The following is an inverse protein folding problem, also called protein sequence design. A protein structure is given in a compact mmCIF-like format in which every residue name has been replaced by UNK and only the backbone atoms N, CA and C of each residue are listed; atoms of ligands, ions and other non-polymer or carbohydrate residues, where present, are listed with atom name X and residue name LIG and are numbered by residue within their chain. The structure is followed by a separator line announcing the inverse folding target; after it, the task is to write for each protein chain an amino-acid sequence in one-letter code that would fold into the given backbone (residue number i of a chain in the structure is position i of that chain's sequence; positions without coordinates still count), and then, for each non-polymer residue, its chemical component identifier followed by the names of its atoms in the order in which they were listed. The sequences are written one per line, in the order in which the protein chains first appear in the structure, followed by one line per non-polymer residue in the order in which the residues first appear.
data_IF_760356023743
#
_entry.id   IF_760356023743
#
_cell.length_a   1.000
_cell.length_b   1.000
_cell.length_c   1.000
_cell.angle_alpha   90.00
_cell.angle_beta   90.00
_cell.angle_gamma   90.00
#
_symmetry.space_group_name_H-M   'P 1'
#
loop_
_entity.id
_entity.type
_entity.pdbx_description
1 polymer ?
#
# COMPACT_ATOMS: atom_id res chain seq x y z
N UNK A 1 -35.37 -6.29 2.58
CA UNK A 1 -34.33 -5.49 3.31
C UNK A 1 -35.13 -4.10 4.06
N UNK A 2 -34.46 -4.62 4.97
CA UNK A 2 -35.28 -3.18 6.46
C UNK A 2 -34.93 -1.92 5.30
N UNK A 3 -35.98 -0.89 5.98
CA UNK A 3 -36.06 0.61 5.08
C UNK A 3 -34.84 0.99 5.94
N UNK A 4 -34.19 1.80 5.24
CA UNK A 4 -32.96 2.73 5.55
C UNK A 4 -33.15 3.62 6.79
N UNK A 5 -34.73 3.92 6.75
CA UNK A 5 -34.86 5.22 7.63
C UNK A 5 -35.30 4.72 9.36
N UNK A 6 -35.85 3.22 9.02
CA UNK A 6 -36.00 2.01 10.01
C UNK A 6 -34.50 1.70 10.55
N UNK A 7 -33.83 1.67 9.70
CA UNK A 7 -32.51 1.30 10.15
C UNK A 7 -31.86 2.71 11.07
N UNK A 8 -31.91 3.81 10.41
CA UNK A 8 -31.40 5.13 11.24
C UNK A 8 -31.95 5.67 12.40
N UNK A 9 -33.11 5.59 12.47
CA UNK A 9 -33.72 5.08 13.71
C UNK A 9 -33.45 4.21 14.70
N UNK A 10 -33.24 3.39 14.53
CA UNK A 10 -32.94 1.83 15.93
C UNK A 10 -31.38 2.47 15.71
N UNK A 11 -30.61 3.11 15.09
CA UNK A 11 -29.04 3.51 15.14
C UNK A 11 -29.14 5.05 16.06
N UNK A 12 -30.62 5.94 16.40
CA UNK A 12 -30.31 6.55 16.90
C UNK A 12 -30.52 6.51 18.12
N UNK A 13 -31.66 5.72 18.62
CA UNK A 13 -32.48 5.29 19.96
C UNK A 13 -31.14 4.16 20.48
N UNK A 14 -30.13 4.04 19.39
CA UNK A 14 -29.08 2.85 20.13
C UNK A 14 -28.18 3.51 20.56
N UNK A 15 -27.64 3.40 21.92
CA UNK A 15 -26.12 3.83 22.29
C UNK A 15 -25.47 2.52 22.74
N UNK A 16 -25.70 1.62 21.88
CA UNK A 16 -25.00 -0.05 23.00
C UNK A 16 -23.97 0.09 21.19
N UNK A 17 -22.55 -0.14 21.40
CA UNK A 17 -21.60 -0.14 20.52
C UNK A 17 -21.80 -1.48 20.30
N UNK A 18 -22.34 -2.46 20.38
CA UNK A 18 -22.44 -3.83 19.75
C UNK A 18 -23.41 -4.29 18.91
N UNK A 19 -24.73 -3.61 19.63
CA UNK A 19 -25.73 -3.48 17.98
C UNK A 19 -25.60 -3.03 17.45
N UNK A 20 -25.21 -1.92 17.43
CA UNK A 20 -24.41 -0.60 15.86
C UNK A 20 -23.59 -1.57 14.97
N UNK A 21 -22.78 -1.81 15.72
CA UNK A 21 -21.64 -2.78 14.74
C UNK A 21 -22.00 -4.13 14.00
N UNK A 22 -23.49 -4.89 14.58
CA UNK A 22 -23.86 -5.92 14.25
C UNK A 22 -24.82 -4.86 12.92
N UNK A 23 -25.75 -3.95 13.54
CA UNK A 23 -26.20 -3.54 12.51
C UNK A 23 -25.25 -3.16 11.23
N UNK A 24 -24.17 -1.97 11.34
CA UNK A 24 -23.17 -1.76 10.65
C UNK A 24 -22.80 -2.89 9.35
N UNK A 25 -21.99 -4.73 10.11
CA UNK A 25 -22.29 -5.43 9.37
C UNK A 25 -23.33 -6.06 8.40
N UNK A 26 -24.43 -6.06 8.68
CA UNK A 26 -25.36 -6.32 8.40
C UNK A 26 -25.91 -5.59 6.90
N UNK A 27 -25.62 -4.40 6.85
CA UNK A 27 -25.59 -3.06 5.98
C UNK A 27 -24.32 -3.54 5.09
N UNK A 28 -23.72 -3.77 5.18
CA UNK A 28 -22.05 -4.15 4.55
C UNK A 28 -22.35 -5.14 3.47
N UNK A 29 -23.36 -6.19 3.83
CA UNK A 29 -23.77 -7.25 2.90
C UNK A 29 -24.72 -6.77 1.66
N UNK A 30 -25.44 -5.70 2.00
CA UNK A 30 -26.07 -5.61 0.31
C UNK A 30 -25.94 -3.47 0.49
N UNK A 31 -24.81 -3.34 0.82
CA UNK A 31 -24.83 -1.20 0.85
C UNK A 31 -25.17 -0.83 -0.81
N UNK A 32 -25.22 -0.02 -0.84
CA UNK A 32 -25.80 0.91 -1.49
C UNK A 32 -25.33 2.44 -1.26
N UNK A 33 -25.70 3.42 -2.26
CA UNK A 33 -25.62 5.11 -1.98
C UNK A 33 -26.26 5.38 -0.75
N UNK A 34 -27.39 4.98 -0.85
CA UNK A 34 -28.62 5.37 -0.03
C UNK A 34 -28.39 4.78 1.79
N UNK A 35 -27.22 4.24 1.90
CA UNK A 35 -26.40 3.35 3.13
C UNK A 35 -25.96 4.43 3.26
N UNK A 36 -25.09 5.40 2.89
CA UNK A 36 -24.51 6.49 2.82
C UNK A 36 -25.31 7.83 4.66
N UNK A 37 -26.30 7.72 4.60
CA UNK A 37 -27.25 8.62 5.13
C UNK A 37 -26.79 8.04 6.79
N UNK A 38 -26.51 6.98 6.97
CA UNK A 38 -26.52 6.12 8.40
C UNK A 38 -24.88 6.49 8.40
N UNK A 39 -23.58 6.49 7.57
CA UNK A 39 -22.61 7.31 7.71
C UNK A 39 -22.40 8.33 8.06
N UNK A 40 -23.22 9.03 7.45
CA UNK A 40 -23.31 10.84 7.68
C UNK A 40 -24.05 10.93 9.34
N UNK A 41 -24.79 10.42 9.48
CA UNK A 41 -25.40 10.23 11.05
C UNK A 41 -24.15 10.12 12.02
N UNK A 42 -23.19 9.08 11.29
CA UNK A 42 -22.05 8.76 12.67
C UNK A 42 -20.84 10.19 12.40
N UNK A 43 -20.90 10.44 11.31
CA UNK A 43 -19.55 11.22 10.90
C UNK A 43 -19.92 12.81 10.96
N UNK A 44 -21.44 13.37 11.30
CA UNK A 44 -22.00 14.71 11.12
C UNK A 44 -22.28 14.52 13.19
N UNK A 45 -22.71 13.63 13.60
CA UNK A 45 -23.86 13.84 14.84
C UNK A 45 -23.26 13.62 16.04
N UNK A 46 -22.02 12.90 16.35
CA UNK A 46 -21.14 11.95 17.03
C UNK A 46 -20.22 12.22 18.18
N UNK A 47 -20.69 11.80 19.40
CA UNK A 47 -20.03 11.37 20.64
C UNK A 47 -18.58 10.92 20.14
N UNK A 48 -17.61 11.03 20.41
CA UNK A 48 -16.10 10.61 20.05
C UNK A 48 -16.00 8.94 20.82
N UNK A 49 -16.87 8.41 21.64
CA UNK A 49 -16.52 7.22 22.45
C UNK A 49 -17.72 6.10 21.42
N UNK A 50 -18.65 7.07 21.06
CA UNK A 50 -19.44 5.60 20.15
C UNK A 50 -18.76 5.60 19.30
N UNK A 51 -18.12 6.79 18.56
CA UNK A 51 -17.65 6.50 17.12
C UNK A 51 -16.03 5.47 17.09
N UNK A 52 -15.63 6.10 18.15
CA UNK A 52 -14.47 4.93 18.20
C UNK A 52 -14.25 3.57 18.37
N UNK A 53 -15.26 2.89 19.27
CA UNK A 53 -15.65 1.87 19.56
C UNK A 53 -16.50 0.95 18.09
N UNK A 54 -16.69 1.71 17.06
CA UNK A 54 -17.44 1.55 16.10
C UNK A 54 -17.12 1.39 14.49
N UNK A 55 -15.87 1.89 14.81
CA UNK A 55 -14.86 2.79 13.57
C UNK A 55 -14.49 1.91 12.27
N UNK A 56 -13.87 0.48 13.04
CA UNK A 56 -13.78 -0.54 12.70
C UNK A 56 -14.79 -0.79 11.43
N UNK A 57 -15.82 -1.28 11.70
CA UNK A 57 -17.17 -1.83 10.88
C UNK A 57 -17.79 -0.31 10.14
N UNK A 58 -17.43 0.75 10.71
CA UNK A 58 -18.03 1.85 10.20
C UNK A 58 -17.32 1.75 8.89
N UNK A 59 -16.03 2.30 8.58
CA UNK A 59 -14.65 1.66 7.49
C UNK A 59 -15.30 0.59 6.63
N UNK A 60 -15.47 -0.58 7.60
CA UNK A 60 -15.66 -1.52 6.87
C UNK A 60 -17.32 -1.50 5.71
N UNK A 61 -17.84 -0.59 6.01
CA UNK A 61 -19.02 -0.68 5.51
C UNK A 61 -18.68 0.12 4.22
N UNK A 62 -18.41 1.51 4.53
CA UNK A 62 -17.81 2.59 4.06
C UNK A 62 -16.82 1.96 2.58
N UNK A 63 -16.21 1.01 2.76
CA UNK A 63 -15.50 0.59 1.90
C UNK A 63 -16.43 -0.33 0.90
N UNK A 64 -17.72 -1.16 1.33
CA UNK A 64 -18.66 -1.59 0.72
C UNK A 64 -19.73 -1.04 -0.03
N UNK A 65 -19.86 0.80 0.55
CA UNK A 65 -20.41 1.16 -0.39
C UNK A 65 -19.92 1.74 -1.51
N UNK A 66 -18.07 2.16 -0.95
CA UNK A 66 -17.42 2.62 -2.16
C UNK A 66 -16.82 1.91 -3.19
N UNK A 67 -17.29 0.35 -3.31
CA UNK A 67 -17.14 -0.72 -4.27
C UNK A 67 -18.13 -0.79 -5.45
N UNK A 68 -19.44 -0.27 -5.06
CA UNK A 68 -20.68 0.39 -5.46
C UNK A 68 -20.87 1.64 -5.91
N UNK A 69 -20.32 2.47 -5.45
CA UNK A 69 -20.57 3.93 -5.19
C UNK A 69 -19.42 5.27 -5.45
N UNK A 70 -19.70 5.95 -6.37
CA UNK A 70 -18.78 6.83 -6.20
C UNK A 70 -18.71 7.43 -4.68
N UNK A 71 -17.90 7.55 -3.96
CA UNK A 71 -18.04 8.22 -2.95
C UNK A 71 -17.41 9.72 -2.70
N UNK A 72 -17.96 10.78 -2.35
CA UNK A 72 -17.67 11.82 -1.89
C UNK A 72 -16.21 12.36 -1.14
N UNK A 73 -15.31 13.40 -1.41
CA UNK A 73 -14.21 13.67 -1.14
C UNK A 73 -14.50 13.89 0.73
N UNK A 74 -16.08 14.08 1.87
CA UNK A 74 -16.11 13.89 3.45
C UNK A 74 -15.46 12.60 3.99
N UNK A 75 -15.91 11.32 2.99
CA UNK A 75 -15.62 10.02 3.15
C UNK A 75 -14.26 9.72 3.11
N UNK A 76 -13.62 9.99 2.12
CA UNK A 76 -12.05 10.15 2.03
C UNK A 76 -11.09 10.59 2.76
N UNK A 77 -11.65 11.89 3.29
CA UNK A 77 -10.81 12.79 4.09
C UNK A 77 -11.15 12.04 5.82
N UNK A 78 -12.34 11.38 5.61
CA UNK A 78 -12.81 10.42 6.75
C UNK A 78 -11.38 9.25 6.97
N UNK A 79 -11.23 8.73 6.10
CA UNK A 79 -10.51 7.37 5.54
C UNK A 79 -8.98 8.27 6.12
N UNK A 80 -8.90 9.17 5.65
CA UNK A 80 -7.11 9.85 5.70
C UNK A 80 -6.85 10.36 7.22
N UNK A 81 -7.71 10.93 7.84
CA UNK A 81 -7.93 11.47 8.96
C UNK A 81 -7.90 10.19 9.80
N UNK A 82 -8.57 8.92 9.45
CA UNK A 82 -8.84 7.90 11.31
C UNK A 82 -7.45 7.03 10.71
N UNK A 83 -6.91 7.53 9.56
CA UNK A 83 -5.35 6.04 9.50
C UNK A 83 -4.35 7.04 10.57
N UNK A 84 -4.32 8.18 10.12
CA UNK A 84 -2.99 8.79 11.26
C UNK A 84 -3.67 8.65 12.57
N UNK A 85 -4.97 8.38 13.41
CA UNK A 85 -5.54 8.32 14.31
C UNK A 85 -5.76 7.31 14.94
N UNK A 86 -5.54 5.99 14.74
CA UNK A 86 -6.02 4.74 14.72
C UNK A 86 -5.31 3.44 15.04
N UNK A 87 -5.62 2.90 15.98
CA UNK A 87 -4.50 1.58 16.00
C UNK A 87 -4.40 0.42 14.49
N UNK A 88 -3.24 -0.43 14.40
CA UNK A 88 -3.07 -1.49 13.48
C UNK A 88 -4.48 -2.28 12.70
N UNK A 89 -5.53 -2.40 13.21
CA UNK A 89 -6.55 -2.64 12.91
C UNK A 89 -7.42 -2.18 12.28
N UNK A 90 -7.64 -0.84 12.32
CA UNK A 90 -8.16 0.05 11.79
C UNK A 90 -7.51 0.68 10.24
N UNK A 91 -6.45 0.91 10.56
CA UNK A 91 -5.36 1.12 9.77
C UNK A 91 -5.90 0.45 8.57
N UNK A 92 -5.53 -1.19 9.20
CA UNK A 92 -5.28 -2.09 7.87
C UNK A 92 -7.09 -2.06 6.98
N UNK A 93 -7.50 -1.73 8.07
CA UNK A 93 -8.86 -1.87 7.00
C UNK A 93 -9.19 -0.52 6.56
N UNK A 94 -8.77 0.27 6.52
CA UNK A 94 -8.44 1.43 5.47
C UNK A 94 -7.66 1.37 4.22
N UNK A 95 -6.54 0.46 4.43
CA UNK A 95 -5.99 -0.16 3.43
C UNK A 95 -6.84 -1.09 2.72
N UNK A 96 -7.73 -1.53 3.06
CA UNK A 96 -8.11 -3.23 2.57
C UNK A 96 -9.84 -2.20 1.56
N UNK A 97 -10.23 -1.30 2.57
CA UNK A 97 -11.22 -0.47 1.46
C UNK A 97 -11.12 0.49 0.40
N UNK A 98 -9.62 0.87 0.80
CA UNK A 98 -9.21 1.34 -0.22
C UNK A 98 -9.01 0.69 -1.77
N UNK A 99 -8.72 -1.09 -1.54
CA UNK A 99 -8.64 -1.74 -3.01
C UNK A 99 -10.40 -1.99 -3.34
N UNK A 100 -11.01 -1.66 -2.77
CA UNK A 100 -12.17 -1.75 -3.21
C UNK A 100 -13.56 -0.44 -3.98
N UNK A 101 -12.65 0.75 -2.99
CA UNK A 101 -13.14 2.23 -3.27
C UNK A 101 -12.60 2.60 -4.30
N UNK A 102 -10.83 2.66 -4.87
CA UNK A 102 -10.74 2.48 -5.86
C UNK A 102 -10.61 2.09 -7.01
N UNK A 103 -11.43 1.36 -7.54
CA UNK A 103 -11.91 0.49 -8.47
C UNK A 103 -12.64 1.41 -9.30
N UNK A 104 -13.33 2.27 -8.27
CA UNK A 104 -14.45 3.05 -9.14
C UNK A 104 -14.03 4.71 -8.94
N UNK A 105 -12.99 5.16 -8.34
CA UNK A 105 -12.71 6.40 -7.96
C UNK A 105 -11.05 7.26 -8.70
N UNK A 106 -10.76 8.20 -8.65
CA UNK A 106 -9.65 8.88 -9.02
C UNK A 106 -8.69 8.90 -7.76
N UNK A 107 -7.44 8.21 -7.91
CA UNK A 107 -6.53 8.54 -6.80
C UNK A 107 -6.00 10.01 -6.43
N UNK A 108 -5.66 10.71 -5.62
CA UNK A 108 -5.64 11.79 -5.22
C UNK A 108 -4.25 11.11 -4.42
N UNK A 109 -3.56 12.70 -4.18
CA UNK A 109 -1.94 12.57 -3.62
C UNK A 109 -1.84 12.06 -1.85
N UNK A 110 -3.04 12.71 -0.94
CA UNK A 110 -3.11 12.07 0.14
C UNK A 110 -3.49 10.26 0.12
N UNK A 111 -4.11 9.68 -0.40
CA UNK A 111 -4.14 8.44 -0.63
C UNK A 111 -2.67 7.41 -0.89
N UNK A 112 -1.53 8.23 -1.92
CA UNK A 112 -0.61 8.05 -2.29
C UNK A 112 0.63 7.78 -0.31
N UNK A 113 0.31 9.10 0.13
CA UNK A 113 0.73 9.11 1.64
C UNK A 113 0.36 8.19 2.65
N UNK A 114 -0.78 7.88 2.56
CA UNK A 114 -1.40 6.75 3.26
C UNK A 114 -0.84 5.00 2.85
N UNK A 115 -0.56 4.86 1.33
CA UNK A 115 -0.25 3.97 1.17
C UNK A 115 1.43 4.05 1.39
N UNK A 116 2.15 4.98 1.28
CA UNK A 116 3.37 5.29 1.09
C UNK A 116 3.63 4.96 3.09
N UNK A 117 2.74 5.52 3.83
CA UNK A 117 3.16 5.09 5.33
C UNK A 117 2.55 3.55 5.75
N UNK A 118 1.61 2.74 4.94
CA UNK A 118 1.37 1.53 5.08
C UNK A 118 2.65 0.57 4.93
N UNK A 119 3.31 0.75 3.98
CA UNK A 119 4.65 0.12 3.79
C UNK A 119 5.65 0.22 4.59
N UNK A 120 5.82 1.05 4.97
CA UNK A 120 6.77 1.36 6.17
C UNK A 120 6.17 1.17 7.50
N UNK A 121 5.41 0.45 7.47
CA UNK A 121 4.78 -0.09 9.07
C UNK A 121 5.48 -1.31 9.61
N UNK A 122 5.63 -1.69 10.77
CA UNK A 122 6.18 -3.04 11.03
C UNK A 122 5.12 -3.73 10.88
N UNK A 123 3.32 -4.09 10.87
CA UNK A 123 2.51 -4.72 10.80
C UNK A 123 2.28 -5.17 9.60
N UNK A 124 3.00 -6.56 9.20
CA UNK A 124 3.25 -7.13 7.63
C UNK A 124 1.46 -7.42 6.94
N UNK A 125 0.62 -7.39 7.64
CA UNK A 125 -0.60 -7.51 6.98
C UNK A 125 -1.02 -5.77 5.86
N UNK A 126 -0.73 -5.02 7.12
CA UNK A 126 -1.07 -3.80 6.25
C UNK A 126 -0.14 -3.29 5.01
N UNK A 127 1.29 -3.88 5.03
CA UNK A 127 2.03 -3.71 4.43
C UNK A 127 1.32 -4.43 2.85
N UNK A 128 0.69 -6.16 3.10
CA UNK A 128 0.19 -6.66 2.11
C UNK A 128 -0.56 -5.76 1.54
N UNK A 129 -1.32 -5.36 2.02
CA UNK A 129 -3.32 -4.62 1.91
C UNK A 129 -2.31 -3.39 0.89
N UNK A 130 -1.49 -2.82 1.32
CA UNK A 130 -0.87 -1.53 0.56
C UNK A 130 -0.50 -1.83 -0.43
N UNK A 131 0.60 -3.10 -0.57
CA UNK A 131 0.86 -3.53 -1.87
C UNK A 131 -0.24 -4.33 -2.90
N UNK A 132 -1.42 -4.52 -2.49
CA UNK A 132 -2.93 -5.26 -2.99
C UNK A 132 -3.00 -3.95 -3.51
N UNK A 133 -3.20 -3.05 -3.16
CA UNK A 133 -3.99 -1.87 -3.49
C UNK A 133 -2.96 -0.84 -4.66
N UNK A 134 -1.35 -1.10 -4.91
CA UNK A 134 -0.68 -0.80 -5.62
C UNK A 134 -0.71 -1.61 -7.39
N UNK A 135 -1.07 -2.50 -6.60
CA UNK A 135 -1.15 -3.34 -8.11
C UNK A 135 -2.64 -3.08 -9.08
N UNK A 136 -3.63 -2.35 -8.38
CA UNK A 136 -4.56 -2.13 -8.68
C UNK A 136 -4.27 -0.92 -9.45
N UNK A 137 -3.60 0.10 -9.10
CA UNK A 137 -3.20 1.64 -9.89
C UNK A 137 -2.64 1.22 -11.13
N UNK A 138 -3.06 2.39 -11.77
CA UNK A 138 -2.27 2.51 -13.28
C UNK A 138 -0.53 3.01 -13.35
N UNK A 139 -0.72 3.76 -12.38
CA UNK A 139 0.91 4.56 -12.58
C UNK A 139 1.03 4.80 -11.52
N UNK A 140 2.58 4.59 -10.57
CA UNK A 140 2.87 5.02 -9.89
C UNK A 140 3.63 6.52 -9.52
N UNK A 141 3.63 7.46 -8.87
CA UNK A 141 4.40 7.97 -8.73
C UNK A 141 5.98 7.37 -7.72
N UNK A 142 6.90 8.29 -8.60
CA UNK A 142 8.50 7.58 -8.58
C UNK A 142 9.05 7.46 -6.78
N UNK A 143 8.16 8.46 -5.89
CA UNK A 143 8.23 8.22 -4.48
C UNK A 143 7.55 6.71 -3.79
N UNK A 144 6.65 6.56 -4.74
CA UNK A 144 6.44 5.38 -4.25
C UNK A 144 7.20 3.78 -4.77
N UNK A 145 7.78 4.13 -5.60
CA UNK A 145 8.72 3.16 -6.27
C UNK A 145 9.76 3.02 -5.34
N UNK A 146 10.29 4.33 -4.93
CA UNK A 146 11.42 4.06 -3.92
C UNK A 146 11.09 3.31 -2.69
N UNK A 147 10.28 3.87 -2.19
CA UNK A 147 9.61 3.03 -1.41
C UNK A 147 9.61 1.54 -1.10
N UNK A 148 9.06 1.05 -2.66
CA UNK A 148 9.23 -0.67 -3.07
C UNK A 148 10.01 -0.65 -2.98
N UNK A 149 11.37 -0.29 -2.79
CA UNK A 149 12.91 -0.30 -2.82
C UNK A 149 12.96 -1.22 -1.29
N UNK A 150 12.61 -0.40 -0.47
CA UNK A 150 12.32 -0.59 1.08
C UNK A 150 11.98 -1.73 1.58
N UNK A 151 10.63 -2.40 1.19
CA UNK A 151 9.87 -3.38 1.51
C UNK A 151 10.68 -4.11 1.41
N UNK A 152 11.04 -4.48 -0.14
CA UNK A 152 12.35 -5.47 0.12
C UNK A 152 13.16 -5.84 0.72
N UNK A 153 13.56 -4.84 1.88
CA UNK A 153 14.39 -5.17 3.35
C UNK A 153 13.44 -5.80 3.92
N UNK A 154 13.04 -6.82 4.00
CA UNK A 154 12.43 -8.11 5.04
C UNK A 154 12.25 -9.28 4.86
N UNK A 155 12.89 -10.16 5.67
CA UNK A 155 12.48 -11.62 5.53
C UNK A 155 11.44 -12.34 5.68
N UNK A 156 10.50 -11.74 5.22
CA UNK A 156 8.77 -11.59 4.83
C UNK A 156 9.04 -12.31 3.30
N UNK A 157 9.06 -13.58 2.85
CA UNK A 157 9.02 -13.85 1.04
C UNK A 157 8.11 -13.14 0.27
N UNK A 158 6.98 -13.62 0.73
CA UNK A 158 5.64 -13.18 0.38
C UNK A 158 5.68 -11.59 0.14
N UNK A 159 5.86 -10.79 0.97
CA UNK A 159 5.96 -9.48 0.86
C UNK A 159 7.01 -8.92 -0.04
N UNK A 160 8.58 -9.81 -0.03
CA UNK A 160 9.85 -9.86 -1.23
C UNK A 160 8.67 -9.69 -2.29
N UNK A 161 7.96 -11.24 -2.33
CA UNK A 161 7.42 -11.14 -4.09
C UNK A 161 6.19 -10.47 -4.53
N UNK A 162 5.51 -9.74 -3.39
CA UNK A 162 4.42 -8.97 -4.27
C UNK A 162 5.23 -7.39 -4.16
N UNK A 163 5.97 -7.03 -3.34
CA UNK A 163 6.91 -5.99 -3.44
C UNK A 163 7.69 -5.91 -5.04
N UNK A 164 8.27 -7.27 -5.22
CA UNK A 164 8.48 -7.51 -6.63
C UNK A 164 7.75 -7.31 -7.58
N UNK A 165 6.69 -7.74 -7.50
CA UNK A 165 5.70 -8.10 -8.36
C UNK A 165 5.07 -6.16 -9.13
N UNK A 166 4.82 -5.74 -7.70
CA UNK A 166 4.60 -4.36 -8.06
C UNK A 166 6.04 -3.23 -9.10
N UNK A 167 6.81 -3.69 -8.48
CA UNK A 167 8.30 -2.82 -8.62
C UNK A 167 8.71 -3.63 -10.58
N UNK A 168 8.51 -4.91 -10.91
CA UNK A 168 8.32 -5.25 -12.12
C UNK A 168 7.54 -4.74 -13.26
N UNK A 169 5.96 -4.36 -12.84
CA UNK A 169 5.05 -3.51 -13.37
C UNK A 169 5.35 -2.47 -13.91
N UNK A 170 6.43 -1.24 -13.25
CA UNK A 170 6.54 -0.08 -13.62
C UNK A 170 8.51 0.14 -13.99
N UNK A 171 8.76 -0.93 -13.62
CA UNK A 171 10.42 -1.01 -14.04
C UNK A 171 10.82 -2.50 -14.68
N UNK A 172 10.94 -2.70 -15.86
CA UNK A 172 10.56 -3.72 -16.73
C UNK A 172 12.74 -4.62 -17.17
N UNK A 173 13.40 -3.94 -16.81
CA UNK A 173 14.78 -4.06 -17.24
C UNK A 173 15.66 -3.77 -16.22
N UNK A 174 16.96 -4.14 -15.96
CA UNK A 174 18.02 -3.39 -15.43
C UNK A 174 18.13 -2.34 -15.70
N UNK A 175 18.01 -1.97 -17.47
CA UNK A 175 18.46 -0.35 -17.66
C UNK A 175 17.43 0.70 -17.11
N UNK A 176 16.15 0.14 -16.92
CA UNK A 176 14.95 0.95 -16.42
C UNK A 176 15.38 1.18 -14.67
N UNK A 177 15.69 0.49 -14.09
CA UNK A 177 16.44 0.24 -12.81
C UNK A 177 17.41 0.82 -12.72
N UNK A 178 19.10 0.70 -13.10
CA UNK A 178 19.62 1.57 -13.48
C UNK A 178 18.93 2.97 -13.05
N UNK A 179 18.16 3.32 -14.06
CA UNK A 179 17.98 5.08 -14.57
C UNK A 179 16.99 5.64 -13.23
N UNK A 180 15.99 4.80 -12.80
CA UNK A 180 15.36 5.21 -11.20
C UNK A 180 16.75 5.24 -10.44
N UNK A 181 17.35 4.32 -10.09
CA UNK A 181 18.04 4.53 -9.10
C UNK A 181 19.64 5.44 -9.28
N UNK A 182 19.39 5.75 -10.37
CA UNK A 182 20.59 7.14 -10.49
C UNK A 182 19.90 8.30 -10.44
N UNK A 183 18.59 8.44 -11.05
CA UNK A 183 18.11 9.91 -11.31
C UNK A 183 17.16 10.24 -9.74
N UNK A 184 16.75 9.12 -9.46
CA UNK A 184 15.88 9.62 -7.62
C UNK A 184 16.81 9.63 -6.69
N UNK A 185 18.30 9.20 -6.91
CA UNK A 185 19.20 9.07 -5.50
C UNK A 185 18.58 7.33 -5.08
N UNK A 186 17.93 6.99 -5.58
CA UNK A 186 17.49 5.78 -5.09
C UNK A 186 18.26 4.36 -4.64
N UNK A 187 19.40 4.61 -5.21
CA UNK A 187 20.70 3.95 -4.94
C UNK A 187 21.28 4.19 -3.23
N UNK A 188 20.99 5.42 -2.54
CA UNK A 188 21.37 5.25 -0.69
C UNK A 188 20.64 4.29 0.09
N UNK A 189 19.11 3.84 -0.62
CA UNK A 189 18.20 3.52 0.01
C UNK A 189 18.66 1.89 0.01
N UNK A 190 19.57 1.77 -0.96
CA UNK A 190 20.10 -0.13 -0.95
C UNK A 190 21.32 -0.44 -0.02
N UNK A 191 20.57 -1.94 0.23
CA UNK A 191 21.53 -2.48 1.26
C UNK A 191 21.91 -3.46 0.42
N UNK A 192 22.89 -4.62 1.44
CA UNK A 192 23.25 -5.48 0.64
C UNK A 192 21.81 -6.89 0.50
N UNK A 193 21.25 -6.88 0.85
CA UNK A 193 19.47 -7.67 1.08
C UNK A 193 18.83 -7.41 -0.27
N UNK A 194 18.58 -6.13 -0.38
CA UNK A 194 18.00 -5.19 -1.57
C UNK A 194 18.82 -5.47 -2.33
N UNK A 195 20.06 -5.29 -3.01
CA UNK A 195 20.80 -5.70 -3.89
C UNK A 195 20.72 -7.13 -4.31
N UNK A 196 21.03 -8.03 -3.23
CA UNK A 196 20.89 -9.16 -4.31
C UNK A 196 19.07 -9.57 -4.55
N UNK A 197 18.49 -9.09 -4.28
CA UNK A 197 17.07 -8.95 -4.72
C UNK A 197 17.19 -8.84 -5.88
N UNK A 198 17.40 -7.62 -5.97
CA UNK A 198 17.66 -7.18 -7.39
C UNK A 198 18.34 -7.60 -8.70
N UNK A 199 18.99 -8.36 -7.65
CA UNK A 199 20.10 -8.80 -8.93
C UNK A 199 19.88 -10.20 -9.20
N UNK A 200 19.34 -10.32 -8.53
CA UNK A 200 18.54 -11.86 -8.97
C UNK A 200 17.25 -11.47 -9.93
N UNK A 201 16.58 -10.94 -9.61
CA UNK A 201 15.22 -10.42 -10.49
C UNK A 201 15.44 -9.67 -11.50
N UNK A 202 16.50 -8.91 -12.01
CA UNK A 202 16.59 -8.21 -13.04
C UNK A 202 17.62 -8.44 -13.80
N UNK A 203 18.21 -9.59 -13.67
CA UNK A 203 19.64 -10.24 -14.62
C UNK A 203 19.54 -11.54 -14.86
N UNK A 204 20.14 -11.97 -15.96
CA UNK A 204 19.83 -13.21 -16.43
C UNK A 204 21.29 -13.64 -16.42
N UNK A 205 22.18 -12.27 -16.99
CA UNK A 205 23.34 -13.14 -17.17
C UNK A 205 24.83 -12.56 -17.11
N UNK A 206 25.73 -13.01 -16.69
CA UNK A 206 27.12 -12.07 -16.08
C UNK A 206 27.41 -10.92 -17.54
N UNK A 207 27.15 -10.85 -18.65
CA UNK A 207 26.87 -9.63 -19.54
C UNK A 207 26.64 -8.56 -19.21
N UNK A 208 25.07 -8.99 -18.76
CA UNK A 208 24.34 -7.71 -18.35
C UNK A 208 24.62 -7.20 -16.77
N UNK A 209 25.22 -7.87 -16.04
CA UNK A 209 25.87 -7.51 -14.84
C UNK A 209 27.08 -6.35 -15.25
N UNK A 210 27.75 -6.92 -16.18
CA UNK A 210 29.10 -6.43 -16.40
C UNK A 210 28.60 -4.37 -16.82
N UNK A 211 27.41 -4.96 -18.09
CA UNK A 211 26.69 -3.36 -18.55
C UNK A 211 26.46 -2.75 -17.33
N UNK A 212 25.63 -3.39 -15.87
CA UNK A 212 25.00 -2.68 -14.71
C UNK A 212 26.09 -1.98 -14.17
N UNK A 213 27.25 -2.97 -13.79
CA UNK A 213 28.65 -2.25 -13.31
C UNK A 213 29.19 -0.79 -13.88
N UNK A 214 29.28 -0.84 -15.29
CA UNK A 214 29.79 0.24 -16.05
C UNK A 214 29.34 0.94 -15.72
N UNK A 215 27.29 1.27 -15.59
CA UNK A 215 26.76 2.09 -15.76
C UNK A 215 27.26 2.62 -14.09
N UNK A 216 27.04 2.23 -13.24
CA UNK A 216 27.25 2.52 -11.99
C UNK A 216 28.71 3.08 -11.86
N UNK A 217 30.23 2.47 -12.38
CA UNK A 217 31.10 3.28 -12.13
C UNK A 217 31.07 4.47 -12.81
N UNK A 218 30.33 4.91 -13.93
CA UNK A 218 30.04 5.45 -14.57
C UNK A 218 29.82 6.75 -13.84
N UNK A 219 28.56 6.65 -12.96
CA UNK A 219 27.52 7.58 -12.51
C UNK A 219 28.38 8.30 -11.37
N UNK A 220 27.27 9.57 -11.03
CA UNK A 220 27.51 10.04 -9.85
C UNK A 220 27.20 9.27 -8.51
N UNK A 221 26.85 8.13 -8.01
CA UNK A 221 26.76 7.71 -7.29
C UNK A 221 27.69 8.08 -6.04
N UNK A 222 27.35 7.87 -4.43
CA UNK A 222 28.87 8.11 -3.48
C UNK A 222 29.41 6.88 -3.85
N UNK A 223 31.22 6.64 -3.43
CA UNK A 223 31.56 5.56 -3.90
C UNK A 223 31.10 4.23 -2.41
N UNK A 224 30.62 4.37 -1.41
CA UNK A 224 30.30 3.80 -0.58
C UNK A 224 28.93 2.44 -1.19
N UNK A 225 28.08 3.45 -1.76
CA UNK A 225 27.23 2.93 -2.54
C UNK A 225 27.58 1.52 -3.47
N UNK A 226 28.44 2.67 -4.79
CA UNK A 226 29.55 2.02 -5.49
C UNK A 226 29.83 0.22 -5.01
N UNK A 227 30.75 0.84 -4.63
CA UNK A 227 31.55 -0.51 -3.56
C UNK A 227 30.23 -1.75 -3.00
N UNK A 228 29.32 -1.43 -2.54
CA UNK A 228 28.58 -2.02 -2.29
C UNK A 228 27.40 -2.78 -2.65
N UNK A 229 27.15 -2.01 -4.10
CA UNK A 229 26.59 -2.82 -5.24
C UNK A 229 27.59 -3.69 -6.30
N UNK A 230 28.72 -2.94 -6.43
CA UNK A 230 29.85 -3.97 -7.39
C UNK A 230 30.64 -5.37 -6.58
N UNK A 231 30.23 -5.09 -5.24
CA UNK A 231 30.65 -6.20 -4.06
C UNK A 231 29.42 -6.99 -4.20
N UNK A 232 28.45 -7.10 -4.06
CA UNK A 232 27.28 -8.03 -4.55
C UNK A 232 26.88 -8.62 -5.39
N UNK A 233 27.20 -7.78 -6.32
CA UNK A 233 27.36 -8.14 -8.02
C UNK A 233 28.68 -9.08 -8.32
N UNK A 234 29.91 -8.90 -8.09
CA UNK A 234 30.82 -10.15 -8.22
C UNK A 234 31.05 -10.99 -7.32
N UNK A 235 30.10 -10.84 -6.12
CA UNK A 235 30.16 -12.07 -5.42
C UNK A 235 29.15 -13.02 -6.40
N UNK A 236 27.85 -12.95 -7.08
CA UNK A 236 26.95 -12.96 -7.50
C UNK A 236 27.66 -13.83 -8.88
N UNK A 237 27.76 -13.28 -9.55
CA UNK A 237 28.68 -13.63 -10.46
C UNK A 237 29.82 -15.01 -10.54
N UNK A 238 30.29 -14.56 -9.17
CA UNK A 238 31.22 -15.80 -8.53
C UNK A 238 30.50 -17.21 -8.48
N UNK A 239 29.27 -17.33 -7.82
CA UNK A 239 28.65 -18.20 -7.78
C UNK A 239 28.16 -19.14 -9.53
N UNK A 240 27.38 -17.91 -10.20
CA UNK A 240 27.05 -18.54 -11.95
C UNK A 240 28.15 -19.19 -12.36
N UNK A 241 29.73 -18.43 -12.19
CA UNK A 241 30.46 -18.81 -12.97
C UNK A 241 31.23 -20.22 -12.18
N UNK A 242 31.00 -20.89 -11.15
CA UNK A 242 31.18 -22.01 -10.32
C UNK A 242 29.81 -23.27 -10.75
N UNK A 243 28.41 -22.71 -11.26
CA UNK A 243 27.38 -23.58 -11.00
C UNK A 243 27.34 -23.81 -13.08
N UNK A 244 28.46 -23.39 -13.94
CA UNK A 244 28.16 -23.03 -15.44
C UNK A 244 29.25 -24.22 -15.70
#
# INVERSE_FOLDING_TARGET
MEDIENILLKIQDNTNPQEINDILIELSKNSNEKTLVIVDYFLDSLNATILNKIKLNLIFLLGAIGSVTVLNRKYLNFLVESYFNSDRWVRNEIIQSFLVILQNHEYNNEIYQIIEHALNEDYAPIKKSALSVLMILKELPEKVLLTLLRVLNTNNEEIVEMGLKVLKRDVQTGDELFELLNISKGYTILNKSIVRVLILEYFDSISELELFIEKIDSSKWEEEYKILCNTEINSFQRILKKNA
#
